data_IF_130309327452
#
_entry.id   IF_130309327452
#
_cell.length_a   1.000
_cell.length_b   1.000
_cell.length_c   1.000
_cell.angle_alpha   90.00
_cell.angle_beta   90.00
_cell.angle_gamma   90.00
#
_symmetry.space_group_name_H-M   'P 1'
#
loop_
_entity.id
_entity.type
_entity.pdbx_description
1 polymer ?
#
# COMPACT_ATOMS: atom_id res chain seq x y z
N UNK A 1 22.93 8.24 5.40
CA UNK A 1 21.49 7.82 6.04
C UNK A 1 22.03 7.51 7.65
N UNK A 2 21.47 8.69 8.56
CA UNK A 2 21.91 8.19 10.15
C UNK A 2 20.73 7.30 10.40
N UNK A 3 21.17 6.53 11.57
CA UNK A 3 20.01 5.67 12.20
C UNK A 3 19.00 6.81 13.10
N UNK A 4 17.96 7.24 12.79
CA UNK A 4 17.64 7.78 14.10
C UNK A 4 16.94 7.04 15.01
N UNK A 5 17.64 7.57 16.51
CA UNK A 5 17.69 7.04 17.87
C UNK A 5 16.00 8.04 18.35
N UNK A 6 15.47 7.15 18.68
CA UNK A 6 13.81 7.99 18.71
C UNK A 6 12.98 8.05 20.41
N UNK A 7 13.49 9.20 21.21
CA UNK A 7 13.20 9.44 22.89
C UNK A 7 12.00 8.17 23.31
N UNK A 8 12.11 7.71 24.49
CA UNK A 8 11.64 6.53 25.09
C UNK A 8 10.00 6.47 25.22
N UNK A 9 9.36 7.61 24.72
CA UNK A 9 7.74 7.68 24.88
C UNK A 9 7.28 7.46 23.23
N UNK A 10 7.44 6.58 22.58
CA UNK A 10 6.58 6.82 20.88
C UNK A 10 5.17 6.38 21.02
N UNK A 11 5.12 5.76 21.99
CA UNK A 11 3.02 4.92 22.03
C UNK A 11 2.28 5.97 22.45
N UNK A 12 2.66 7.30 22.89
CA UNK A 12 1.73 8.37 23.26
C UNK A 12 1.64 9.05 22.10
N UNK A 13 2.25 9.17 20.76
CA UNK A 13 1.94 9.79 19.69
C UNK A 13 0.77 9.13 18.72
N UNK A 14 0.36 8.02 19.39
CA UNK A 14 -0.55 7.04 18.48
C UNK A 14 -1.85 6.92 19.69
N UNK A 15 -2.87 7.56 18.71
CA UNK A 15 -4.51 7.14 19.74
C UNK A 15 -4.33 5.71 19.90
N UNK A 16 -3.83 4.43 19.29
CA UNK A 16 -3.92 3.12 19.87
C UNK A 16 -2.36 2.81 18.90
N UNK A 17 -1.51 2.93 19.80
CA UNK A 17 0.01 2.68 19.05
C UNK A 17 -0.47 0.60 19.28
N UNK A 18 -0.92 -0.20 19.74
CA UNK A 18 -1.02 -1.38 19.36
C UNK A 18 -1.93 -1.92 18.07
N UNK A 19 -3.46 -1.34 17.92
CA UNK A 19 -3.68 -1.15 16.91
C UNK A 19 -3.04 -0.40 15.68
N UNK A 20 -2.36 0.67 15.50
CA UNK A 20 -1.76 1.16 14.54
C UNK A 20 -0.37 0.34 13.89
N UNK A 21 0.15 -0.89 15.10
CA UNK A 21 0.94 -1.86 14.16
C UNK A 21 0.39 -3.01 13.84
N UNK A 22 -0.63 -3.52 14.29
CA UNK A 22 -1.45 -4.38 13.18
C UNK A 22 -1.76 -4.28 12.30
N UNK A 23 -2.32 -2.26 11.55
CA UNK A 23 -2.47 -1.73 10.96
C UNK A 23 -1.71 -1.74 9.88
N UNK A 24 -0.49 -1.17 10.13
CA UNK A 24 1.35 -1.69 9.37
C UNK A 24 1.19 -3.05 8.70
N UNK A 25 1.17 -3.98 9.82
CA UNK A 25 1.28 -5.18 9.45
C UNK A 25 0.76 -5.71 8.03
N UNK A 26 -0.64 -5.38 8.78
CA UNK A 26 -1.62 -5.63 7.31
C UNK A 26 -1.33 -4.56 5.82
N UNK A 27 -1.03 -3.56 6.13
CA UNK A 27 -1.02 -2.93 4.55
C UNK A 27 0.54 -3.46 4.33
N UNK A 28 1.44 -3.92 4.45
CA UNK A 28 2.64 -4.42 4.32
C UNK A 28 1.98 -6.02 3.72
N UNK A 29 1.21 -6.73 4.08
CA UNK A 29 0.58 -8.11 3.25
C UNK A 29 -0.35 -7.32 1.93
N UNK A 30 -1.45 -6.61 2.44
CA UNK A 30 -2.01 -5.98 1.16
C UNK A 30 -1.33 -5.30 0.00
N UNK A 31 -0.37 -4.46 0.30
CA UNK A 31 0.69 -3.90 -0.51
C UNK A 31 1.38 -5.13 -1.59
N UNK A 32 2.25 -5.96 -0.87
CA UNK A 32 2.57 -7.69 -1.45
C UNK A 32 2.05 -8.71 -2.20
N UNK A 33 0.15 -8.23 -1.80
CA UNK A 33 -0.51 -8.97 -2.46
C UNK A 33 -1.18 -8.01 -4.05
N UNK A 34 -1.47 -6.93 -3.55
CA UNK A 34 -1.45 -5.85 -4.63
C UNK A 34 -0.44 -5.95 -5.91
N UNK A 35 1.13 -5.65 -5.56
CA UNK A 35 2.03 -6.12 -6.26
C UNK A 35 1.94 -7.19 -7.08
N UNK A 36 1.76 -8.04 -6.74
CA UNK A 36 1.68 -9.51 -7.74
C UNK A 36 0.05 -9.70 -8.26
N UNK A 37 -0.95 -8.83 -7.71
CA UNK A 37 -1.89 -8.89 -8.68
C UNK A 37 -1.73 -8.06 -9.76
N UNK A 38 -1.18 -7.24 -9.63
CA UNK A 38 -0.80 -5.97 -10.64
C UNK A 38 -0.03 -6.37 -11.73
N UNK A 39 0.85 -7.71 -11.12
CA UNK A 39 1.74 -8.08 -12.28
C UNK A 39 1.04 -9.32 -12.81
N UNK A 40 -0.05 -9.67 -12.43
CA UNK A 40 -0.88 -10.87 -13.04
C UNK A 40 -1.68 -10.04 -14.06
N UNK A 41 -2.13 -8.58 -13.87
CA UNK A 41 -3.05 -7.90 -14.67
C UNK A 41 -2.24 -7.00 -15.55
N UNK A 42 -1.10 -7.22 -15.72
CA UNK A 42 -0.52 -6.10 -16.64
C UNK A 42 0.32 -7.27 -17.66
N UNK A 43 0.24 -8.63 -17.19
CA UNK A 43 0.49 -10.22 -18.08
C UNK A 43 -0.49 -10.69 -18.98
N UNK A 44 -2.13 -9.59 -18.36
CA UNK A 44 -3.11 -9.73 -19.43
C UNK A 44 -3.39 -8.91 -20.35
N UNK A 45 -2.90 -7.79 -20.00
CA UNK A 45 -3.03 -6.49 -20.93
C UNK A 45 -2.47 -6.54 -22.08
N UNK A 46 -3.01 -6.07 -23.17
CA UNK A 46 -2.88 -6.30 -24.57
C UNK A 46 -1.97 -5.31 -25.41
N UNK A 47 -2.39 -4.19 -24.64
CA UNK A 47 -2.32 -2.76 -25.00
C UNK A 47 -1.33 -2.20 -24.31
N UNK A 48 0.01 -1.93 -25.01
CA UNK A 48 0.99 -0.81 -23.69
C UNK A 48 0.99 -0.03 -22.85
N UNK A 49 -0.14 1.32 -23.42
CA UNK A 49 -0.88 2.02 -22.64
C UNK A 49 -1.05 1.46 -21.28
N UNK A 50 -2.09 0.84 -21.63
CA UNK A 50 -2.56 -0.56 -20.36
C UNK A 50 -1.70 -1.20 -19.35
N UNK A 51 -0.60 -1.38 -20.14
CA UNK A 51 0.93 -2.02 -19.13
C UNK A 51 1.34 -0.94 -18.19
N UNK A 52 1.47 0.17 -19.40
CA UNK A 52 2.15 1.08 -18.36
C UNK A 52 1.70 1.91 -17.19
N UNK A 53 0.22 1.73 -17.26
CA UNK A 53 -0.77 1.91 -16.42
C UNK A 53 -0.71 1.53 -14.97
N UNK A 54 -0.36 -0.26 -15.73
CA UNK A 54 -0.56 -0.98 -14.55
C UNK A 54 1.05 -1.42 -13.64
N UNK A 55 2.13 -0.80 -14.68
CA UNK A 55 2.90 -1.28 -14.17
C UNK A 55 3.40 0.00 -13.00
N UNK A 56 3.01 1.07 -13.60
CA UNK A 56 3.07 2.11 -12.52
C UNK A 56 2.57 1.89 -11.26
N UNK A 57 1.43 2.03 -10.88
CA UNK A 57 0.86 1.23 -9.72
C UNK A 57 1.48 0.13 -8.72
N UNK A 58 1.92 -1.04 -9.54
CA UNK A 58 2.36 -2.19 -9.22
C UNK A 58 4.47 -1.58 -8.91
N UNK A 59 4.61 -0.81 -9.30
CA UNK A 59 5.90 -0.15 -8.84
C UNK A 59 5.99 0.47 -7.57
N UNK A 60 4.77 1.37 -7.61
CA UNK A 60 4.66 1.88 -6.16
C UNK A 60 3.92 0.89 -4.81
N UNK A 61 3.18 0.20 -5.22
CA UNK A 61 2.95 -1.19 -3.90
C UNK A 61 4.58 -1.76 -3.75
N UNK A 62 5.17 -1.77 -4.50
CA UNK A 62 6.48 -2.64 -4.07
C UNK A 62 7.00 -1.56 -2.96
N UNK A 63 7.13 -0.06 -3.53
CA UNK A 63 8.20 0.70 -2.43
C UNK A 63 7.01 1.09 -1.68
N UNK A 64 5.89 0.99 -1.38
CA UNK A 64 5.11 1.31 0.00
C UNK A 64 4.91 0.47 0.50
N UNK A 65 5.20 -1.21 -0.03
CA UNK A 65 5.43 -2.18 0.79
C UNK A 65 7.15 -2.02 2.11
N UNK A 66 8.28 -1.65 0.94
CA UNK A 66 9.12 -1.33 1.21
C UNK A 66 9.52 -0.34 2.57
N UNK A 67 8.17 0.73 2.73
CA UNK A 67 7.96 1.83 3.39
C UNK A 67 7.71 1.29 4.83
N UNK A 68 6.80 0.35 4.62
CA UNK A 68 5.99 0.32 5.83
C UNK A 68 6.66 -1.26 6.21
N UNK A 69 7.54 -2.06 6.19
CA UNK A 69 8.40 -2.85 6.62
C UNK A 69 9.19 -1.94 7.31
N UNK A 70 9.78 -1.13 6.36
CA UNK A 70 10.76 -0.58 7.66
C UNK A 70 10.43 0.62 8.81
N UNK A 71 8.91 1.06 8.75
CA UNK A 71 8.12 1.58 9.14
C UNK A 71 7.44 0.81 10.37
N UNK A 72 7.46 -0.56 10.48
CA UNK A 72 7.55 -1.13 11.35
C UNK A 72 8.48 -2.07 12.28
N UNK A 73 9.63 -1.41 11.54
CA UNK A 73 10.81 -2.02 12.19
C UNK A 73 11.66 -0.84 12.75
N UNK A 74 11.17 0.14 12.55
CA UNK A 74 11.71 1.59 12.93
C UNK A 74 10.85 1.44 14.68
N UNK A 75 9.42 1.10 14.60
CA UNK A 75 8.48 0.86 15.48
C UNK A 75 8.60 0.08 16.83
N UNK A 76 9.33 -1.36 16.25
CA UNK A 76 9.24 -2.65 16.86
C UNK A 76 10.81 -3.09 17.01
N UNK A 77 11.71 -2.61 16.50
CA UNK A 77 13.39 -3.23 15.98
C UNK A 77 12.81 -5.00 15.50
N UNK A 78 11.59 -5.14 14.96
CA UNK A 78 11.69 -6.60 14.05
C UNK A 78 11.34 -6.30 12.27
N UNK A 79 11.10 -6.77 11.63
CA UNK A 79 10.36 -6.35 10.43
C UNK A 79 8.59 -7.30 11.04
N UNK A 80 7.85 -6.57 10.02
CA UNK A 80 6.28 -7.37 10.24
C UNK A 80 6.63 -8.94 9.58
N UNK A 81 4.90 -9.76 10.19
CA UNK A 81 5.09 -10.73 9.10
C UNK A 81 4.57 -10.55 7.69
N UNK A 82 4.90 -10.52 6.26
CA UNK A 82 4.31 -10.64 5.34
C UNK A 82 4.34 -12.12 4.76
N UNK A 83 2.96 -12.27 4.49
CA UNK A 83 2.95 -13.73 3.83
C UNK A 83 3.10 -13.63 2.47
N UNK A 84 3.64 -15.01 2.16
CA UNK A 84 3.77 -15.32 0.37
C UNK A 84 2.31 -14.90 -0.34
N UNK A 85 2.34 -13.69 -0.57
CA UNK A 85 0.84 -13.39 -1.87
C UNK A 85 0.80 -14.64 -2.67
N UNK A 86 -0.70 -14.76 -2.73
CA UNK A 86 -1.32 -15.67 -3.50
C UNK A 86 -2.13 -15.18 -5.15
N UNK A 87 -1.47 -16.36 -6.06
CA UNK A 87 -1.94 -15.62 -7.17
C UNK A 87 -4.07 -15.11 -7.12
N UNK A 88 -4.02 -14.19 -7.98
CA UNK A 88 -5.43 -14.34 -7.82
C UNK A 88 -6.41 -14.34 -9.48
N UNK A 89 -7.38 -15.43 -9.31
CA UNK A 89 -7.86 -15.86 -10.51
C UNK A 89 -8.91 -14.69 -10.82
N UNK A 90 -8.25 -14.41 -12.23
CA UNK A 90 -9.60 -13.05 -12.61
C UNK A 90 -9.34 -13.70 -14.08
N UNK A 91 -10.71 -12.45 -14.81
CA UNK A 91 -10.16 -11.92 -16.08
C UNK A 91 -9.70 -10.77 -15.88
N UNK A 92 -9.32 -9.99 -17.62
CA UNK A 92 -8.67 -8.73 -17.44
C UNK A 92 -9.78 -7.42 -16.59
N UNK A 93 -11.00 -7.64 -17.21
CA UNK A 93 -11.78 -7.05 -16.93
C UNK A 93 -12.29 -6.71 -15.60
N UNK A 94 -12.58 -8.36 -14.97
CA UNK A 94 -12.88 -8.00 -13.61
C UNK A 94 -11.73 -7.62 -12.84
N UNK A 95 -10.67 -8.04 -13.02
CA UNK A 95 -9.31 -7.40 -12.64
C UNK A 95 -9.51 -6.23 -12.05
N UNK A 96 -9.17 -5.31 -13.60
CA UNK A 96 -9.32 -4.39 -13.16
C UNK A 96 -10.22 -3.56 -12.39
N UNK A 97 -11.93 -3.86 -12.09
CA UNK A 97 -12.64 -3.62 -11.71
C UNK A 97 -11.99 -3.72 -10.28
N UNK A 98 -11.64 -4.94 -10.11
CA UNK A 98 -10.92 -5.32 -8.53
C UNK A 98 -10.36 -4.40 -8.17
N UNK A 99 -9.15 -4.12 -8.87
CA UNK A 99 -8.39 -3.42 -8.69
C UNK A 99 -8.78 -1.56 -8.40
N UNK A 100 -9.41 -0.94 -8.93
CA UNK A 100 -10.42 0.15 -8.71
C UNK A 100 -10.98 0.00 -7.53
N UNK A 101 -11.70 -0.77 -6.92
CA UNK A 101 -12.35 -1.59 -5.59
C UNK A 101 -11.18 -1.11 -4.54
N UNK A 102 -10.35 -1.96 -4.60
CA UNK A 102 -9.77 -2.17 -3.84
C UNK A 102 -8.46 -1.18 -3.48
N UNK A 103 -8.05 -0.39 -4.42
CA UNK A 103 -7.38 0.79 -4.24
C UNK A 103 -7.93 2.02 -3.48
N UNK A 104 -9.64 2.27 -4.20
CA UNK A 104 -10.49 3.32 -3.04
C UNK A 104 -10.36 2.84 -1.34
N UNK A 105 -10.30 1.66 -1.45
CA UNK A 105 -10.41 0.74 0.11
C UNK A 105 -9.09 1.17 0.86
N UNK A 106 -7.80 1.02 0.14
CA UNK A 106 -7.31 0.89 0.46
C UNK A 106 -6.51 2.86 0.82
N UNK A 107 -6.98 3.95 -0.42
CA UNK A 107 -6.54 5.34 0.09
C UNK A 107 -7.74 5.52 1.37
N UNK A 108 -8.79 4.94 2.05
CA UNK A 108 -9.41 5.15 2.56
C UNK A 108 -8.51 4.44 3.84
N UNK A 109 -8.29 3.24 4.13
CA UNK A 109 -7.47 3.05 5.18
C UNK A 109 -6.06 3.32 5.42
N UNK A 110 -5.43 4.19 4.33
CA UNK A 110 -4.44 5.03 4.88
C UNK A 110 -4.62 6.58 5.26
N UNK A 111 -5.47 6.97 5.26
CA UNK A 111 -6.27 8.07 5.87
C UNK A 111 -7.02 7.47 7.01
N UNK A 112 -7.20 6.49 7.58
CA UNK A 112 -7.63 6.24 8.58
C UNK A 112 -6.36 5.97 9.62
N UNK A 113 -5.36 5.52 9.21
CA UNK A 113 -3.43 5.04 9.54
C UNK A 113 -3.09 6.68 10.07
N UNK A 114 -3.16 7.53 8.58
CA UNK A 114 -2.67 8.51 9.36
C UNK A 114 -3.68 9.48 10.08
N UNK A 115 -4.93 9.47 10.24
CA UNK A 115 -5.57 10.06 11.08
C UNK A 115 -5.15 9.48 12.99
N UNK A 116 -4.66 8.70 13.07
CA UNK A 116 -4.44 7.77 14.31
C UNK A 116 -3.07 7.94 14.58
N UNK A 117 -2.20 8.61 14.20
CA UNK A 117 -1.23 9.68 14.89
C UNK A 117 -0.64 10.99 14.83
N UNK A 118 -0.15 10.90 15.58
CA UNK A 118 0.93 12.73 16.12
C UNK A 118 2.26 12.72 15.29
N UNK A 119 2.80 11.76 14.56
CA UNK A 119 3.93 11.51 14.04
C UNK A 119 4.18 12.28 13.21
N UNK A 120 4.90 13.26 12.51
CA UNK A 120 4.63 14.35 11.49
C UNK A 120 5.18 13.19 10.26
N UNK A 121 6.56 12.39 10.55
CA UNK A 121 6.75 11.79 9.59
C UNK A 121 5.99 10.44 9.02
N UNK A 122 5.58 9.68 10.44
CA UNK A 122 4.82 8.38 9.62
C UNK A 122 3.21 9.17 8.93
N UNK A 123 2.65 10.47 9.27
CA UNK A 123 1.86 10.95 8.36
C UNK A 123 2.10 11.14 7.26
N UNK A 124 3.28 11.85 6.93
CA UNK A 124 3.55 12.25 5.53
C UNK A 124 3.98 10.90 4.83
N UNK A 125 4.56 10.07 4.71
CA UNK A 125 4.44 8.72 4.84
C UNK A 125 2.51 8.45 4.26
N UNK A 126 2.16 8.35 5.35
CA UNK A 126 0.67 7.50 4.96
C UNK A 126 -0.38 8.60 3.82
N UNK A 127 0.11 9.72 3.63
CA UNK A 127 -0.13 10.74 3.39
C UNK A 127 0.16 10.77 1.57
N UNK A 128 1.61 10.02 1.28
CA UNK A 128 2.39 9.96 0.03
C UNK A 128 1.34 8.96 -0.31
N UNK A 129 1.42 7.51 0.49
CA UNK A 129 0.34 6.56 0.20
C UNK A 129 -0.88 6.29 -0.03
N UNK A 130 -1.52 7.19 0.35
CA UNK A 130 -2.95 7.72 0.32
C UNK A 130 -2.90 8.14 -1.09
N UNK A 131 -2.57 9.10 -1.48
CA UNK A 131 -2.58 9.84 -2.27
C UNK A 131 -2.03 8.89 -3.63
N UNK A 132 -1.55 7.77 -3.64
CA UNK A 132 -0.74 7.49 -4.60
C UNK A 132 -1.34 6.02 -5.26
N UNK A 133 -2.71 5.43 -3.82
CA UNK A 133 -3.87 5.01 -4.20
C UNK A 133 -4.66 5.49 -4.89
N UNK A 134 -5.02 6.45 -4.60
CA UNK A 134 -6.20 7.32 -5.21
C UNK A 134 -6.08 7.51 -7.03
N UNK A 135 -4.54 7.81 -7.09
CA UNK A 135 -3.74 7.78 -8.43
C UNK A 135 -4.26 6.48 -9.48
N UNK A 136 -3.90 5.35 -8.38
CA UNK A 136 -3.97 4.19 -8.96
C UNK A 136 -5.83 3.74 -9.38
N UNK A 137 -6.15 4.34 -8.65
CA UNK A 137 -7.93 3.86 -8.70
C UNK A 137 -8.17 4.99 -9.91
N UNK A 138 -8.21 5.88 -10.52
CA UNK A 138 -7.89 7.08 -11.58
C UNK A 138 -7.49 5.83 -12.58
N UNK A 139 -6.16 5.40 -12.29
CA UNK A 139 -5.74 4.93 -13.74
C UNK A 139 -6.26 4.06 -14.67
N UNK A 140 -6.67 2.87 -13.27
CA UNK A 140 -7.35 1.44 -13.52
C UNK A 140 -8.87 2.31 -13.65
N UNK A 141 -9.58 2.92 -13.56
CA UNK A 141 -10.57 3.35 -14.26
C UNK A 141 -10.72 3.97 -15.54
N UNK A 142 -9.47 4.44 -15.90
CA UNK A 142 -8.96 4.81 -17.08
C UNK A 142 -9.20 4.23 -18.07
N UNK A 143 -8.34 3.33 -18.01
CA UNK A 143 -8.46 1.79 -18.87
C UNK A 143 -9.29 0.94 -19.01
N UNK A 144 -10.27 1.04 -17.91
CA UNK A 144 -11.34 0.02 -17.87
C UNK A 144 -12.13 -0.22 -19.16
N UNK A 145 -12.50 -1.42 -19.76
CA UNK A 145 -13.19 -1.54 -20.99
C UNK A 145 -14.38 -0.68 -20.77
N UNK A 146 -15.10 0.11 -22.22
CA UNK A 146 -16.04 0.46 -21.96
C UNK A 146 -16.94 -0.50 -22.55
#
# INVERSE_FOLDING_TARGET
MFPYHYPTDHRSLFDNFGKFLRDVEKAANDEAQAALFYTQLMDMAEKEFDKEQIKHARDDERKHLCQLRRLYYSLTGRYPAVEEPVPTETTYKAGLRKAFQDELEAAEFYRAMLLATRDMHIRDLLFEIMIDEMEHADRFSFIYPK
#
